data_IF_868755622299
#
_entry.id   IF_868755622299
#
_cell.length_a   1.000
_cell.length_b   1.000
_cell.length_c   1.000
_cell.angle_alpha   90.00
_cell.angle_beta   90.00
_cell.angle_gamma   90.00
#
_symmetry.space_group_name_H-M   'P 1'
#
loop_
_entity.id
_entity.type
_entity.pdbx_description
1 polymer ?
#
# COMPACT_ATOMS: atom_id res chain seq x y z
N UNK A 1 -6.86 20.30 0.74
CA UNK A 1 -8.29 20.13 0.58
C UNK A 1 -8.02 18.52 1.64
N UNK A 2 -8.89 18.75 2.91
CA UNK A 2 -8.62 17.20 3.16
C UNK A 2 -10.16 16.70 2.76
N UNK A 3 -9.85 15.22 2.46
CA UNK A 3 -10.84 14.39 1.59
C UNK A 3 -11.74 13.80 2.69
N UNK A 4 -13.28 13.96 2.79
CA UNK A 4 -13.82 13.18 3.70
C UNK A 4 -13.73 11.11 3.51
N UNK A 5 -14.42 11.11 3.99
CA UNK A 5 -14.24 9.03 4.54
C UNK A 5 -15.09 8.87 3.13
N UNK A 6 -15.87 9.27 2.80
CA UNK A 6 -17.28 9.41 1.67
C UNK A 6 -16.27 9.48 0.04
N UNK A 7 -15.83 10.56 -0.06
CA UNK A 7 -15.11 10.84 -0.90
C UNK A 7 -13.76 10.22 -1.41
N UNK A 8 -13.26 9.32 -0.02
CA UNK A 8 -12.15 8.63 -0.35
C UNK A 8 -12.65 6.95 -0.90
N UNK A 9 -13.94 6.93 0.02
CA UNK A 9 -14.43 5.68 -0.30
C UNK A 9 -15.16 5.82 -1.75
N UNK A 10 -15.43 7.02 -2.59
CA UNK A 10 -15.70 6.74 -3.85
C UNK A 10 -14.18 6.67 -4.91
N UNK A 11 -13.03 7.79 -4.18
CA UNK A 11 -12.07 7.05 -5.36
C UNK A 11 -11.75 5.23 -5.30
N UNK A 12 -12.16 4.61 -4.23
CA UNK A 12 -11.44 3.59 -3.78
C UNK A 12 -12.49 2.75 -5.08
N UNK A 13 -13.31 3.10 -5.25
CA UNK A 13 -14.47 2.54 -6.06
C UNK A 13 -13.95 1.39 -7.71
N UNK A 14 -12.97 2.49 -8.03
CA UNK A 14 -11.87 2.46 -9.52
C UNK A 14 -10.98 2.18 -9.44
N UNK A 15 -10.31 1.81 -8.15
CA UNK A 15 -8.75 2.11 -8.10
C UNK A 15 -8.28 0.91 -7.60
N UNK A 16 -7.18 0.81 -8.37
CA UNK A 16 -6.34 -0.07 -8.51
C UNK A 16 -4.70 -0.52 -7.69
N UNK A 17 -4.48 -1.65 -7.21
CA UNK A 17 -3.38 -1.41 -6.27
C UNK A 17 -2.45 -0.66 -6.88
N UNK A 18 -1.16 -0.03 -5.88
CA UNK A 18 -0.31 0.83 -6.38
C UNK A 18 0.83 0.39 -7.11
N UNK A 19 1.01 -1.02 -6.84
CA UNK A 19 1.65 -1.92 -7.31
C UNK A 19 1.62 -2.30 -8.83
N UNK A 20 0.31 -2.63 -8.90
CA UNK A 20 0.07 -2.32 -10.80
C UNK A 20 0.15 -1.24 -11.49
N UNK A 21 0.71 -0.06 -11.14
CA UNK A 21 0.57 1.36 -12.12
C UNK A 21 1.61 1.02 -13.35
N UNK A 22 2.61 0.09 -13.10
CA UNK A 22 3.22 -0.25 -14.38
C UNK A 22 2.48 -0.81 -15.13
N UNK A 23 1.62 -1.81 -15.16
CA UNK A 23 0.83 -2.42 -15.77
C UNK A 23 -0.29 -2.14 -16.59
N UNK A 24 -0.13 -0.70 -16.31
CA UNK A 24 -1.36 0.34 -16.57
C UNK A 24 -0.51 1.49 -17.18
N UNK A 25 0.38 1.47 -17.55
CA UNK A 25 1.61 2.39 -17.90
C UNK A 25 1.76 3.80 -17.60
N UNK A 26 1.23 3.97 -16.22
CA UNK A 26 1.61 4.79 -14.93
C UNK A 26 2.78 5.12 -14.20
N UNK A 27 3.39 3.67 -14.52
CA UNK A 27 4.82 4.21 -13.69
C UNK A 27 5.18 5.27 -13.57
N UNK A 28 5.37 6.34 -13.99
CA UNK A 28 6.28 7.61 -14.54
C UNK A 28 5.41 8.52 -14.43
N UNK A 29 3.90 8.52 -13.74
CA UNK A 29 3.30 9.19 -12.81
C UNK A 29 3.66 10.28 -11.49
N UNK A 30 3.42 11.44 -11.22
CA UNK A 30 3.94 12.06 -9.81
C UNK A 30 2.76 11.20 -8.99
N UNK A 31 2.85 10.60 -8.00
CA UNK A 31 1.76 10.01 -6.92
C UNK A 31 1.58 10.69 -5.46
N UNK A 32 0.72 10.93 -5.09
CA UNK A 32 0.85 11.77 -3.59
C UNK A 32 -0.27 11.09 -2.87
N UNK A 33 -0.32 10.25 -1.50
CA UNK A 33 -1.54 10.02 -0.54
C UNK A 33 -2.27 11.65 -0.28
N UNK A 34 -3.67 10.90 -0.54
CA UNK A 34 -5.00 11.82 -0.59
C UNK A 34 -6.11 11.84 0.75
N UNK A 35 -5.45 10.19 1.48
CA UNK A 35 -5.87 9.83 2.40
C UNK A 35 -6.25 8.20 3.18
N UNK A 36 -6.50 7.98 4.22
CA UNK A 36 -6.66 7.05 4.49
C UNK A 36 -8.16 6.18 5.02
N UNK A 37 -8.75 5.52 4.41
CA UNK A 37 -9.84 4.98 5.19
C UNK A 37 -9.49 4.17 5.81
N UNK A 38 -10.12 3.77 7.39
CA UNK A 38 -10.39 2.69 7.96
C UNK A 38 -11.43 1.45 8.13
N UNK A 39 -11.02 0.51 8.01
CA UNK A 39 -12.45 -1.01 7.60
C UNK A 39 -11.46 -1.78 8.95
N UNK A 40 -12.55 -2.02 9.58
CA UNK A 40 -12.18 -2.63 10.75
C UNK A 40 -10.32 -2.67 11.20
N UNK A 41 -9.86 -3.93 11.51
CA UNK A 41 -8.38 -3.50 11.59
C UNK A 41 -7.30 -3.54 10.07
N UNK A 42 -7.81 -3.19 9.32
CA UNK A 42 -7.92 -2.85 7.59
C UNK A 42 -7.16 -1.65 7.42
N UNK A 43 -5.92 -0.80 7.38
CA UNK A 43 -5.92 0.89 6.43
C UNK A 43 -5.79 0.68 5.05
N UNK A 44 -6.60 1.45 4.36
CA UNK A 44 -6.64 1.24 2.68
C UNK A 44 -5.83 3.13 2.59
N UNK A 45 -4.71 2.92 2.38
CA UNK A 45 -4.12 4.11 1.86
C UNK A 45 -4.52 4.61 0.30
N UNK A 46 -4.97 5.86 0.22
CA UNK A 46 -5.89 6.22 -1.04
C UNK A 46 -4.60 7.24 -1.95
N UNK A 47 -4.55 7.28 -3.29
CA UNK A 47 -3.48 7.96 -3.65
C UNK A 47 -3.72 8.93 -5.00
N UNK A 48 -3.18 9.66 -5.02
CA UNK A 48 -4.00 10.52 -6.67
C UNK A 48 -2.31 10.37 -7.51
N UNK A 49 -2.94 10.34 -8.78
CA UNK A 49 -1.99 10.51 -9.71
C UNK A 49 -1.87 12.01 -10.57
N UNK A 50 -1.03 12.64 -11.27
CA UNK A 50 -0.74 14.12 -11.99
C UNK A 50 -2.14 13.92 -12.98
N UNK A 51 -2.33 12.62 -13.34
CA UNK A 51 -3.22 12.56 -14.67
C UNK A 51 -5.53 11.88 -13.34
N UNK A 52 -5.11 12.23 -12.51
CA UNK A 52 -6.01 11.84 -11.69
C UNK A 52 -6.97 10.20 -11.34
N UNK A 53 -5.81 9.66 -11.90
CA UNK A 53 -6.04 8.16 -11.63
C UNK A 53 -6.02 7.93 -10.14
N UNK A 54 -7.12 6.93 -9.51
CA UNK A 54 -6.50 6.70 -8.07
C UNK A 54 -6.36 5.09 -7.66
N UNK A 55 -5.12 5.14 -6.73
CA UNK A 55 -4.50 4.02 -6.92
C UNK A 55 -4.67 3.90 -4.93
N UNK A 56 -4.44 2.72 -4.50
CA UNK A 56 -4.33 2.23 -3.03
C UNK A 56 -3.80 1.36 -2.80
N UNK A 57 -2.89 0.94 -1.91
CA UNK A 57 -2.22 0.15 -0.37
C UNK A 57 -3.21 0.14 0.05
N UNK A 58 -3.02 -1.20 1.03
CA UNK A 58 -3.32 -2.08 2.06
C UNK A 58 -2.07 -2.19 3.59
N UNK A 59 -2.60 -1.56 4.61
CA UNK A 59 -2.07 -1.84 5.94
C UNK A 59 -2.43 -2.57 7.19
N UNK A 60 -2.10 -3.24 7.53
CA UNK A 60 -3.08 -3.70 8.63
C UNK A 60 -2.55 -3.36 10.49
N UNK A 61 -3.46 -2.91 11.32
CA UNK A 61 -3.02 -2.69 12.42
C UNK A 61 -3.03 -3.73 13.24
N UNK A 62 -2.15 -4.25 13.92
CA UNK A 62 -1.87 -5.37 14.74
C UNK A 62 -1.30 -4.88 16.23
N UNK A 63 -1.22 -5.93 17.20
CA UNK A 63 -0.87 -5.89 18.73
C UNK A 63 0.47 -5.51 18.45
N UNK A 64 0.95 -5.63 17.56
CA UNK A 64 2.92 -4.99 16.88
C UNK A 64 2.82 -3.71 16.46
N UNK A 65 1.74 -3.36 15.92
CA UNK A 65 1.95 -1.69 15.32
C UNK A 65 0.93 -2.24 13.78
N UNK A 66 1.20 -0.92 13.25
CA UNK A 66 1.05 -1.25 11.77
C UNK A 66 1.92 -1.98 10.88
N UNK A 67 1.67 -3.17 10.06
CA UNK A 67 1.98 -3.88 9.42
C UNK A 67 1.39 -3.75 7.51
N UNK A 68 2.30 -4.14 6.55
CA UNK A 68 2.07 -4.24 4.97
C UNK A 68 0.89 -5.21 4.78
N UNK A 69 0.74 -5.03 4.39
CA UNK A 69 -0.35 -6.28 3.82
C UNK A 69 0.71 -7.56 3.31
N UNK A 70 1.54 -7.80 2.89
CA UNK A 70 2.09 -8.52 2.98
C UNK A 70 2.82 -9.30 3.97
N UNK A 71 3.21 -8.40 4.90
CA UNK A 71 4.15 -8.96 5.92
C UNK A 71 2.69 -9.58 6.96
N UNK A 72 1.24 -9.02 6.71
CA UNK A 72 0.30 -9.28 7.50
C UNK A 72 -0.49 -10.92 7.11
N UNK A 73 0.19 -11.07 5.83
CA UNK A 73 -0.74 -12.33 5.31
C UNK A 73 0.71 -13.07 5.21
N UNK A 74 2.37 -13.04 5.20
CA UNK A 74 2.90 -13.91 4.83
C UNK A 74 4.02 -14.12 6.16
N UNK A 75 3.46 -13.07 6.98
CA UNK A 75 4.72 -12.80 8.62
C UNK A 75 5.85 -12.08 7.88
N UNK A 76 6.63 -12.03 8.79
CA UNK A 76 8.30 -11.33 8.32
C UNK A 76 8.85 -11.76 7.21
N UNK A 77 9.25 -11.59 6.42
CA UNK A 77 10.48 -12.31 6.16
C UNK A 77 11.83 -12.68 6.69
N UNK A 78 12.14 -14.33 6.65
CA UNK A 78 12.78 -14.77 7.66
C UNK A 78 14.46 -14.07 7.16
N UNK A 79 15.09 -13.03 8.03
CA UNK A 79 16.26 -12.30 7.64
C UNK A 79 16.98 -13.69 7.33
N UNK A 80 17.63 -13.80 6.17
CA UNK A 80 18.86 -14.47 5.22
C UNK A 80 20.07 -14.40 6.31
N UNK A 81 20.16 -15.08 7.03
CA UNK A 81 21.44 -15.61 7.88
C UNK A 81 22.50 -15.01 6.94
N UNK A 82 23.65 -14.28 7.16
CA UNK A 82 24.75 -14.14 6.71
C UNK A 82 25.13 -15.02 6.48
N UNK A 83 25.59 -15.95 5.32
CA UNK A 83 26.08 -17.05 4.65
C UNK A 83 27.57 -17.03 5.44
N UNK A 84 27.65 -17.89 6.65
CA UNK A 84 29.28 -18.21 6.96
C UNK A 84 30.11 -18.64 5.94
N UNK A 85 30.76 -17.69 5.26
CA UNK A 85 32.07 -17.81 4.52
C UNK A 85 32.82 -19.30 4.89
N UNK A 86 32.57 -20.55 4.43
CA UNK A 86 33.21 -21.57 4.88
C UNK A 86 34.57 -21.15 4.13
N UNK A 87 35.40 -20.95 4.50
CA UNK A 87 36.91 -21.02 4.04
C UNK A 87 37.17 -22.68 3.42
N UNK A 88 37.36 -22.80 2.92
CA UNK A 88 38.08 -24.65 2.21
C UNK A 88 39.46 -23.47 2.02
#
# INVERSE_FOLDING_TARGET
MSYTKEELEACLKDAFSIENRAAHEKAGLGVWQIGTVQRGNKLVDVYEDTERNHWYSNRFLTDHGIVSEFEYIFGHPERRQPQRKTKW
#
